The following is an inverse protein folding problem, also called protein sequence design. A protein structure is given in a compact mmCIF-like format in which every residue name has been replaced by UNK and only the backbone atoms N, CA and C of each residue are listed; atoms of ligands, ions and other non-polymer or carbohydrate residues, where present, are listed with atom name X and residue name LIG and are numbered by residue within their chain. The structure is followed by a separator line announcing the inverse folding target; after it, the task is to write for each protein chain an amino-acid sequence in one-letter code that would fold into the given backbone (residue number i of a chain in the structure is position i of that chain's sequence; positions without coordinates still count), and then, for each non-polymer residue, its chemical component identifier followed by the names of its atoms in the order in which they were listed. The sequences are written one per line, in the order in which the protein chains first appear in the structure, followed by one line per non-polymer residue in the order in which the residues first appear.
data_IF_658497928581
#
_entry.id   IF_658497928581
#
_cell.length_a   1.000
_cell.length_b   1.000
_cell.length_c   1.000
_cell.angle_alpha   90.00
_cell.angle_beta   90.00
_cell.angle_gamma   90.00
#
_symmetry.space_group_name_H-M   'P 1'
#
loop_
_entity.id
_entity.type
_entity.pdbx_description
1 polymer ?
#
# COMPACT_ATOMS: atom_id res chain seq x y z
N UNK A 1 -2.67 -21.00 14.30
CA UNK A 1 -3.09 -19.81 13.71
C UNK A 1 -3.89 -19.18 13.36
N UNK A 2 -3.84 -17.96 13.84
CA UNK A 2 -4.69 -16.98 13.50
C UNK A 2 -4.20 -16.02 12.47
N UNK A 3 -4.80 -15.74 11.40
CA UNK A 3 -4.17 -14.75 10.20
C UNK A 3 -5.45 -13.63 10.23
N UNK A 4 -4.73 -12.44 10.32
CA UNK A 4 -5.76 -11.45 10.35
C UNK A 4 -5.52 -10.29 9.18
N UNK A 5 -6.51 -9.44 8.55
CA UNK A 5 -6.59 -8.51 7.68
C UNK A 5 -6.86 -7.08 7.99
N UNK A 6 -5.80 -6.29 7.55
CA UNK A 6 -6.00 -5.16 8.01
C UNK A 6 -6.10 -4.37 6.37
N UNK A 7 -6.64 -3.22 6.11
CA UNK A 7 -6.53 -2.02 5.46
C UNK A 7 -5.64 -0.91 5.88
N UNK A 8 -4.26 -0.67 4.98
CA UNK A 8 -3.93 0.71 5.38
C UNK A 8 -4.06 1.87 4.16
N UNK A 9 -5.15 3.06 4.67
CA UNK A 9 -5.60 4.05 4.36
C UNK A 9 -4.30 5.04 3.66
N UNK A 10 -3.09 4.90 4.14
CA UNK A 10 -1.98 5.27 3.58
C UNK A 10 -0.84 4.36 4.08
N UNK A 11 0.54 4.41 3.03
CA UNK A 11 1.84 3.75 3.77
C UNK A 11 2.55 4.81 4.62
N UNK A 12 1.72 5.94 5.36
CA UNK A 12 2.89 6.34 6.58
C UNK A 12 2.21 5.84 7.57
N UNK A 13 1.49 4.37 7.53
CA UNK A 13 0.93 3.55 8.91
C UNK A 13 1.90 2.61 9.13
N UNK A 14 2.99 2.43 7.63
CA UNK A 14 3.94 1.57 8.47
C UNK A 14 5.39 1.53 7.66
N UNK A 15 6.51 0.85 8.06
CA UNK A 15 7.62 1.62 8.21
C UNK A 15 8.14 0.66 6.81
N UNK A 16 8.70 1.39 5.85
CA UNK A 16 9.63 1.07 4.68
C UNK A 16 10.01 -0.43 4.93
N UNK A 17 10.98 -0.27 6.23
CA UNK A 17 11.53 -1.84 6.89
C UNK A 17 10.23 -2.98 6.59
N UNK A 18 9.53 -3.01 7.05
CA UNK A 18 8.33 -3.84 7.75
C UNK A 18 7.47 -4.04 5.81
N UNK A 19 6.84 -2.96 5.19
CA UNK A 19 6.90 -3.39 3.83
C UNK A 19 7.95 -3.91 2.72
N UNK A 20 9.17 -3.19 2.61
CA UNK A 20 10.13 -3.88 1.96
C UNK A 20 10.48 -5.38 2.26
N UNK A 21 10.13 -5.71 3.23
CA UNK A 21 10.49 -7.19 4.05
C UNK A 21 10.01 -8.23 3.11
N UNK A 22 8.86 -7.87 2.87
CA UNK A 22 7.53 -8.27 2.06
C UNK A 22 7.57 -8.56 0.75
N UNK A 23 7.48 -7.59 0.24
CA UNK A 23 8.26 -7.08 -1.48
C UNK A 23 9.34 -7.07 -1.68
N UNK A 24 10.72 -7.35 -1.08
CA UNK A 24 11.69 -7.21 -1.50
C UNK A 24 12.02 -5.46 -2.52
N UNK A 25 13.18 -5.54 -2.94
CA UNK A 25 13.75 -3.96 -3.14
C UNK A 25 13.60 -4.09 -5.00
N UNK A 26 14.14 -5.53 -5.41
CA UNK A 26 14.30 -5.39 -7.01
C UNK A 26 13.20 -4.78 -7.81
N UNK A 27 11.87 -4.69 -7.00
CA UNK A 27 11.03 -3.86 -8.02
C UNK A 27 10.81 -2.65 -7.93
N UNK A 28 11.11 -1.72 -8.64
CA UNK A 28 10.61 -0.70 -7.65
C UNK A 28 9.54 -0.06 -7.58
N UNK A 29 8.46 -0.61 -8.69
CA UNK A 29 6.47 -0.29 -8.41
C UNK A 29 6.54 -0.24 -7.25
N UNK A 30 6.74 -1.62 -6.32
CA UNK A 30 6.04 -2.33 -5.13
C UNK A 30 6.67 -1.69 -3.52
N UNK A 31 7.90 -0.83 -4.14
CA UNK A 31 8.73 -0.14 -3.01
C UNK A 31 8.33 0.77 -2.22
N UNK A 32 8.35 1.10 -0.75
CA UNK A 32 7.42 1.81 0.29
C UNK A 32 7.42 3.20 -0.53
N UNK A 33 9.01 3.32 -1.05
CA UNK A 33 9.33 4.59 -0.68
C UNK A 33 8.40 5.58 -2.34
N UNK A 34 8.23 4.62 -3.24
CA UNK A 34 7.99 4.85 -4.37
C UNK A 34 6.45 5.49 -4.22
N UNK A 35 5.75 4.16 -4.11
CA UNK A 35 4.17 4.68 -3.39
C UNK A 35 3.81 5.43 -2.71
N UNK A 36 4.32 5.35 -1.93
CA UNK A 36 4.68 6.67 -0.65
C UNK A 36 4.44 8.06 -1.18
N UNK A 37 5.74 8.26 -1.77
CA UNK A 37 5.62 9.02 -2.85
C UNK A 37 5.05 9.77 -3.52
N UNK A 38 4.13 8.55 -4.58
CA UNK A 38 2.74 8.64 -5.24
C UNK A 38 1.75 9.28 -4.30
N UNK A 39 1.26 9.10 -2.82
CA UNK A 39 0.96 9.28 -1.90
C UNK A 39 1.00 10.73 -1.92
N UNK A 40 1.92 11.05 -1.55
CA UNK A 40 2.77 12.57 -0.75
C UNK A 40 2.69 13.64 -1.71
N UNK A 41 3.00 13.45 -3.09
CA UNK A 41 2.62 14.30 -4.54
C UNK A 41 1.85 14.50 -4.72
N UNK A 42 0.62 14.11 -3.92
CA UNK A 42 -1.01 13.96 -4.46
C UNK A 42 -0.96 13.38 -5.91
N UNK A 43 -0.09 12.31 -6.35
CA UNK A 43 -0.58 11.83 -7.38
C UNK A 43 -0.94 10.63 -7.32
N UNK A 44 -1.64 10.04 -6.23
CA UNK A 44 -2.26 8.73 -5.84
C UNK A 44 -2.87 8.98 -4.62
N UNK A 45 -3.98 10.41 -4.75
CA UNK A 45 -4.69 11.21 -3.90
C UNK A 45 -6.05 10.66 -3.61
N UNK A 46 -7.34 10.73 -2.93
CA UNK A 46 -8.13 11.16 -2.63
C UNK A 46 -8.84 12.39 -3.74
N UNK A 47 -7.86 13.22 -3.77
CA UNK A 47 -7.95 14.45 -4.76
C UNK A 47 -8.21 14.23 -6.56
N UNK A 48 -7.00 13.38 -6.88
CA UNK A 48 -7.23 12.78 -8.09
C UNK A 48 -8.07 11.41 -8.25
N UNK A 49 -8.64 11.09 -7.25
CA UNK A 49 -9.71 10.08 -7.71
C UNK A 49 -8.87 8.80 -7.17
N UNK A 50 -8.09 8.61 -6.78
CA UNK A 50 -7.14 7.47 -6.34
C UNK A 50 -6.91 7.34 -5.03
N UNK A 51 -7.80 6.71 -4.15
CA UNK A 51 -7.66 6.46 -2.79
C UNK A 51 -7.17 5.52 -2.27
N UNK A 52 -5.80 5.59 -1.71
CA UNK A 52 -4.93 4.30 -0.97
C UNK A 52 -5.92 3.40 0.17
N UNK A 53 -5.47 2.04 -0.02
CA UNK A 53 -6.20 0.90 0.51
C UNK A 53 -5.79 0.18 0.43
N UNK A 54 -4.10 -0.36 1.26
CA UNK A 54 -3.48 -1.31 0.81
C UNK A 54 -4.12 -2.15 1.76
N UNK A 55 -4.33 -3.51 1.32
CA UNK A 55 -4.48 -4.55 2.48
C UNK A 55 -3.08 -5.45 2.89
N UNK A 56 -3.22 -5.82 4.35
CA UNK A 56 -1.91 -6.39 5.02
C UNK A 56 -2.46 -7.70 5.15
N UNK A 57 -1.89 -8.89 5.23
CA UNK A 57 -2.30 -9.91 5.75
C UNK A 57 -1.03 -10.48 7.17
N UNK A 58 -1.39 -10.46 8.46
CA UNK A 58 -0.55 -10.41 9.76
C UNK A 58 -0.83 -12.32 10.66
N UNK A 59 0.02 -12.46 11.16
CA UNK A 59 -0.13 -13.22 12.07
C UNK A 59 0.43 -12.93 13.08
N UNK A 60 1.25 -13.68 14.42
CA UNK A 60 2.20 -13.76 14.97
C UNK A 60 3.65 -13.38 14.90
N UNK A 61 3.58 -14.28 13.66
CA UNK A 61 5.02 -13.95 13.71
C UNK A 61 5.65 -12.33 12.47
N UNK A 62 4.13 -11.99 12.13
CA UNK A 62 4.47 -10.50 11.18
C UNK A 62 3.43 -10.64 9.84
N UNK A 63 4.10 -9.51 9.15
CA UNK A 63 3.53 -9.76 8.04
C UNK A 63 3.39 -10.82 7.07
N UNK A 64 2.79 -11.70 6.32
CA UNK A 64 2.55 -12.69 5.82
C UNK A 64 2.67 -12.69 3.90
N UNK A 65 1.84 -11.45 3.71
CA UNK A 65 1.44 -10.81 2.78
C UNK A 65 1.22 -9.28 2.75
N UNK A 66 1.11 -9.05 1.38
CA UNK A 66 0.08 -7.77 1.10
C UNK A 66 -0.22 -7.15 -0.22
N UNK A 67 -0.91 -6.46 -0.80
CA UNK A 67 -1.32 -6.34 -1.48
C UNK A 67 -1.91 -4.57 -1.86
N UNK A 68 -1.07 -3.94 -2.81
CA UNK A 68 -0.87 -2.60 -2.79
C UNK A 68 -1.98 -2.39 -3.69
N UNK A 69 -3.00 -1.55 -3.16
CA UNK A 69 -4.19 -1.32 -3.60
C UNK A 69 -5.28 0.18 -3.67
N UNK A 70 -5.82 0.62 -4.65
CA UNK A 70 -6.33 1.95 -4.60
C UNK A 70 -7.81 1.33 -5.06
N UNK A 71 -8.96 2.64 -4.57
CA UNK A 71 -9.88 2.93 -4.42
C UNK A 71 -9.95 3.46 -6.04
N UNK A 72 -10.62 3.65 -7.24
CA UNK A 72 -10.96 4.77 -8.02
C UNK A 72 -12.48 5.53 -8.03
N UNK A 73 -12.64 6.98 -7.79
CA UNK A 73 -14.12 7.05 -7.39
C UNK A 73 -14.44 7.59 -9.28
N UNK A 74 -13.78 7.79 -10.07
CA UNK A 74 -14.37 8.24 -11.58
C UNK A 74 -13.29 7.38 -12.52
N UNK A 75 -13.68 7.29 -13.69
CA UNK A 75 -12.18 6.78 -14.98
C UNK A 75 -11.54 7.94 -15.75
N UNK A 76 -12.73 9.38 -15.79
CA UNK A 76 -12.26 10.24 -16.44
C UNK A 76 -12.29 9.60 -18.04
N UNK A 77 -12.84 8.71 -18.51
CA UNK A 77 -12.75 8.19 -19.60
C UNK A 77 -12.25 7.26 -20.14
N UNK A 78 -11.48 6.75 -19.10
CA UNK A 78 -11.35 5.15 -19.20
C UNK A 78 -12.17 4.25 -18.56
#
# INVERSE_FOLDING_TARGET
MSVHAEFLTSLERISAGEWNAVTGTDYPFLRHEFLYGLERTGCANAETGWQPCHLLLRDEEGILALMPLYLKSHSYGE
#
